data_IF_603245006053
#
_entry.id   IF_603245006053
#
_cell.length_a   1.000
_cell.length_b   1.000
_cell.length_c   1.000
_cell.angle_alpha   90.00
_cell.angle_beta   90.00
_cell.angle_gamma   90.00
#
_symmetry.space_group_name_H-M   'P 1'
#
loop_
_entity.id
_entity.type
_entity.pdbx_description
1 polymer ?
#
# COMPACT_ATOMS: atom_id res chain seq x y z
N UNK A 1 13.62 9.80 -17.18
CA UNK A 1 12.46 9.23 -17.22
C UNK A 1 11.95 8.05 -17.43
N UNK A 2 11.31 6.95 -16.91
CA UNK A 2 11.13 5.78 -17.95
C UNK A 2 10.40 6.35 -18.93
N UNK A 3 10.08 5.31 -19.80
CA UNK A 3 9.56 5.32 -20.85
C UNK A 3 8.03 5.60 -20.67
N UNK A 4 7.17 4.85 -19.62
CA UNK A 4 6.00 4.98 -19.14
C UNK A 4 5.45 6.48 -18.64
N UNK A 5 6.53 7.13 -17.84
CA UNK A 5 6.25 7.87 -17.17
C UNK A 5 6.08 9.11 -18.61
N UNK A 6 7.42 9.47 -19.13
CA UNK A 6 7.44 10.11 -20.33
C UNK A 6 6.36 9.96 -21.56
N UNK A 7 5.47 8.92 -21.64
CA UNK A 7 4.62 8.80 -22.51
C UNK A 7 2.97 9.30 -21.67
N UNK A 8 2.90 8.78 -20.16
CA UNK A 8 1.89 9.44 -19.52
C UNK A 8 1.82 11.17 -19.71
N UNK A 9 3.05 11.83 -19.13
CA UNK A 9 3.47 12.97 -19.24
C UNK A 9 2.71 13.92 -20.46
N UNK A 10 3.36 12.96 -21.60
CA UNK A 10 3.37 13.68 -22.85
C UNK A 10 1.47 13.67 -23.10
N UNK A 11 0.78 12.45 -22.72
CA UNK A 11 -0.73 12.80 -23.05
C UNK A 11 -1.41 13.85 -22.31
N UNK A 12 -0.96 13.95 -20.28
CA UNK A 12 -1.25 15.06 -19.93
C UNK A 12 -1.08 16.39 -20.31
N UNK A 13 -0.16 16.41 -20.98
CA UNK A 13 0.05 17.76 -21.78
C UNK A 13 -0.24 18.28 -22.38
N UNK A 14 -1.27 17.64 -22.95
CA UNK A 14 -2.64 17.73 -24.42
C UNK A 14 -3.69 18.16 -23.89
N UNK A 15 -3.69 18.25 -22.52
CA UNK A 15 -5.47 18.34 -21.54
C UNK A 15 -5.56 19.98 -21.32
N UNK A 16 -6.62 20.24 -21.02
CA UNK A 16 -6.74 21.89 -20.83
C UNK A 16 -5.86 21.58 -19.07
N UNK A 17 -5.86 22.84 -18.65
CA UNK A 17 -4.70 23.11 -17.19
C UNK A 17 -5.32 22.58 -16.23
N UNK A 18 -6.76 22.79 -16.05
CA UNK A 18 -7.26 22.28 -15.08
C UNK A 18 -7.92 20.72 -14.83
N UNK A 19 -7.52 20.05 -15.91
CA UNK A 19 -7.40 18.74 -16.13
C UNK A 19 -5.83 18.32 -15.95
N UNK A 20 -5.07 18.88 -16.06
CA UNK A 20 -3.45 18.60 -15.96
C UNK A 20 -3.56 18.16 -14.25
N UNK A 21 -4.20 19.78 -13.62
CA UNK A 21 -3.41 20.12 -11.94
C UNK A 21 -4.73 18.75 -11.54
N UNK A 22 -5.89 18.61 -11.76
CA UNK A 22 -6.62 17.24 -11.01
C UNK A 22 -5.75 15.87 -11.23
N UNK A 23 -5.38 15.67 -12.53
CA UNK A 23 -4.59 14.56 -12.79
C UNK A 23 -2.94 14.80 -11.51
N UNK A 24 -2.30 15.81 -11.66
CA UNK A 24 -1.44 16.07 -10.63
C UNK A 24 -1.81 16.02 -9.18
N UNK A 25 -2.89 16.59 -9.02
CA UNK A 25 -3.61 16.23 -7.46
C UNK A 25 -3.56 14.99 -6.89
N UNK A 26 -4.25 14.00 -8.03
CA UNK A 26 -4.63 12.59 -7.51
C UNK A 26 -2.57 11.74 -7.65
N UNK A 27 -2.17 11.91 -8.51
CA UNK A 27 -0.14 11.58 -8.76
C UNK A 27 0.10 11.81 -7.06
N UNK A 28 0.07 13.15 -6.63
CA UNK A 28 0.67 13.80 -5.17
C UNK A 28 0.21 12.71 -4.02
N UNK A 29 -1.10 12.72 -4.18
CA UNK A 29 -1.75 12.18 -3.35
C UNK A 29 -1.52 10.53 -2.90
N UNK A 30 -1.77 9.88 -4.24
CA UNK A 30 -0.94 8.83 -4.11
C UNK A 30 0.65 8.41 -3.57
N UNK A 31 1.60 9.10 -3.87
CA UNK A 31 3.01 9.22 -3.46
C UNK A 31 3.22 9.66 -2.00
N UNK A 32 1.88 9.98 -1.47
CA UNK A 32 1.98 10.92 0.06
C UNK A 32 2.02 9.56 0.87
N UNK A 33 0.54 8.78 0.27
CA UNK A 33 -0.04 7.98 0.75
C UNK A 33 1.02 6.62 0.83
N UNK A 34 1.99 6.36 0.01
CA UNK A 34 3.12 5.64 -0.78
C UNK A 34 3.90 5.47 0.47
N UNK A 35 4.37 6.83 0.61
CA UNK A 35 5.31 7.38 1.63
C UNK A 35 5.13 6.89 2.92
N UNK A 36 3.62 7.23 3.82
CA UNK A 36 3.01 6.82 4.76
C UNK A 36 3.14 5.29 5.20
N UNK A 37 2.65 4.92 3.94
CA UNK A 37 3.32 2.64 4.01
C UNK A 37 4.10 2.60 3.93
N UNK A 38 5.06 2.84 3.44
CA UNK A 38 6.60 2.40 3.93
C UNK A 38 7.06 3.02 5.20
N UNK A 39 6.76 4.18 5.79
CA UNK A 39 6.56 4.50 7.09
C UNK A 39 6.39 3.87 8.33
N UNK A 40 5.26 4.02 7.95
CA UNK A 40 4.20 2.58 8.84
C UNK A 40 4.85 1.46 8.60
N UNK A 41 4.81 0.81 7.40
CA UNK A 41 5.59 -0.71 7.22
C UNK A 41 7.06 -0.63 7.94
N UNK A 42 7.65 0.15 7.93
CA UNK A 42 9.31 0.01 8.80
C UNK A 42 9.29 0.42 10.47
N UNK A 43 8.28 1.27 10.98
CA UNK A 43 8.34 1.33 11.85
C UNK A 43 7.20 -0.30 12.71
N UNK A 44 6.57 -0.95 11.79
CA UNK A 44 5.84 -2.17 12.53
C UNK A 44 6.31 -3.34 12.70
N UNK A 45 7.45 -3.26 12.08
CA UNK A 45 8.73 -4.51 12.33
C UNK A 45 8.62 -5.28 13.45
N UNK A 46 8.92 -4.84 14.18
CA UNK A 46 8.52 -5.32 15.58
C UNK A 46 7.45 -5.85 16.29
N UNK A 47 5.86 -4.78 16.30
CA UNK A 47 4.61 -5.22 16.52
C UNK A 47 4.37 -6.95 15.75
N UNK A 48 5.06 -6.67 14.40
CA UNK A 48 4.70 -7.97 13.44
C UNK A 48 5.28 -8.82 14.04
N UNK A 49 6.62 -9.13 14.29
CA UNK A 49 7.44 -9.88 14.37
C UNK A 49 6.12 -10.72 15.65
N UNK A 50 6.02 -9.60 17.14
CA UNK A 50 5.60 -10.09 18.05
C UNK A 50 4.18 -11.00 18.20
N UNK A 51 3.55 -10.26 16.91
CA UNK A 51 2.40 -11.13 16.50
C UNK A 51 2.89 -12.53 16.15
N UNK A 52 3.35 -12.22 15.10
CA UNK A 52 3.77 -13.59 14.31
C UNK A 52 4.59 -14.71 15.41
N UNK A 53 5.20 -14.05 16.32
CA UNK A 53 5.55 -15.27 17.59
C UNK A 53 4.45 -15.80 18.53
N UNK A 54 3.29 -14.54 18.60
CA UNK A 54 2.01 -14.79 19.21
C UNK A 54 1.25 -16.58 18.80
N UNK A 55 0.86 -15.48 17.31
CA UNK A 55 0.09 -16.81 16.38
C UNK A 55 1.12 -18.14 16.35
N UNK A 56 2.20 -18.48 16.36
CA UNK A 56 2.94 -19.81 15.91
C UNK A 56 2.83 -20.24 17.61
N UNK A 57 2.77 -19.75 18.77
CA UNK A 57 2.54 -20.05 20.11
C UNK A 57 1.14 -20.64 20.03
N UNK A 58 0.07 -19.96 19.90
CA UNK A 58 -1.29 -20.13 20.00
C UNK A 58 -1.64 -21.51 18.74
N UNK A 59 -0.93 -21.68 17.49
CA UNK A 59 -1.20 -22.77 16.77
C UNK A 59 -0.12 -24.38 17.49
N UNK A 60 0.67 -24.11 17.93
CA UNK A 60 1.34 -25.03 18.73
C UNK A 60 0.35 -25.16 20.39
N UNK A 61 -0.03 -24.29 20.46
CA UNK A 61 -1.05 -24.88 21.91
C UNK A 61 -2.69 -25.07 21.58
N UNK A 62 -3.17 -25.74 20.46
CA UNK A 62 -4.02 -25.82 19.96
C UNK A 62 -5.23 -24.80 20.15
N UNK A 63 -4.45 -23.39 20.13
CA UNK A 63 -5.48 -22.42 20.49
C UNK A 63 -6.18 -21.50 18.86
N UNK A 64 -6.51 -22.47 17.98
CA UNK A 64 -6.33 -21.70 16.52
C UNK A 64 -8.11 -22.56 16.51
N UNK A 65 -8.88 -22.09 15.48
CA UNK A 65 -9.84 -22.41 14.69
C UNK A 65 -9.73 -22.29 13.48
N UNK A 66 -9.79 -23.40 12.63
CA UNK A 66 -9.37 -23.33 10.90
C UNK A 66 -10.92 -23.11 10.65
N UNK A 67 -10.80 -21.57 9.33
CA UNK A 67 -12.04 -20.67 9.22
C UNK A 67 -11.95 -21.08 7.67
N UNK A 68 -12.61 -21.32 6.96
CA UNK A 68 -12.70 -21.64 4.98
C UNK A 68 -13.26 -19.75 5.01
N UNK A 69 -12.51 -19.70 3.91
CA UNK A 69 -12.87 -17.72 3.14
C UNK A 69 -14.31 -18.35 2.83
N UNK A 70 -15.46 -19.10 3.02
CA UNK A 70 -16.70 -19.17 3.30
C UNK A 70 -17.26 -18.71 4.82
N UNK A 71 -16.47 -18.73 5.70
CA UNK A 71 -16.87 -18.46 6.76
C UNK A 71 -16.09 -16.63 7.41
N UNK A 72 -15.53 -16.10 6.20
CA UNK A 72 -15.48 -14.69 6.80
C UNK A 72 -16.37 -13.64 6.45
#
# INVERSE_FOLDING_TARGET
MTRLLEKVLTEVYKLPPEKQDTIAAVILEELEDERLWDKAFAESQDKLAHLARKVRADIKAGRIKKMGIDAL
#
